data_IF_229077850320
#
_entry.id   IF_229077850320
#
_cell.length_a   1.000
_cell.length_b   1.000
_cell.length_c   1.000
_cell.angle_alpha   90.00
_cell.angle_beta   90.00
_cell.angle_gamma   90.00
#
_symmetry.space_group_name_H-M   'P 1'
#
loop_
_entity.id
_entity.type
_entity.pdbx_description
1 polymer ?
#
# COMPACT_ATOMS: atom_id res chain seq x y z
N UNK A 1 22.62 3.60 -3.93
CA UNK A 1 22.57 2.15 -3.95
C UNK A 1 21.45 2.14 -4.54
N UNK A 2 21.71 1.67 -5.87
CA UNK A 2 20.58 1.49 -6.76
C UNK A 2 19.73 0.58 -6.81
N UNK A 3 18.52 0.00 -6.39
CA UNK A 3 17.51 -0.69 -6.06
C UNK A 3 16.89 -1.03 -8.01
N UNK A 4 18.03 -1.78 -8.50
CA UNK A 4 17.64 -2.85 -9.23
C UNK A 4 16.62 -3.60 -9.31
N UNK A 5 15.07 -3.00 -9.62
CA UNK A 5 13.71 -3.66 -9.97
C UNK A 5 12.89 -3.21 -11.14
N UNK A 6 14.09 -4.31 -12.10
CA UNK A 6 13.38 -3.48 -13.46
C UNK A 6 11.58 -4.52 -13.01
N UNK A 7 11.18 -3.30 -13.06
CA UNK A 7 9.11 -3.40 -13.00
C UNK A 7 8.55 -1.67 -12.84
N UNK A 8 7.86 -1.57 -13.08
CA UNK A 8 6.74 -0.41 -13.25
C UNK A 8 6.29 -0.64 -11.37
N UNK A 9 6.24 0.61 -11.11
CA UNK A 9 5.60 0.45 -9.29
C UNK A 9 4.60 0.31 -9.56
N UNK A 10 3.71 0.80 -10.27
CA UNK A 10 2.18 -0.04 -10.42
C UNK A 10 1.96 -1.18 -10.66
N UNK A 11 3.26 -2.09 -11.27
CA UNK A 11 2.76 -3.28 -11.35
C UNK A 11 3.44 -4.26 -10.05
N UNK A 12 3.89 -3.57 -9.43
CA UNK A 12 4.89 -4.12 -8.12
C UNK A 12 3.52 -3.60 -7.23
N UNK A 13 2.86 -2.85 -7.42
CA UNK A 13 1.36 -2.61 -6.25
C UNK A 13 0.36 -3.84 -6.32
N UNK A 14 0.50 -3.86 -7.71
CA UNK A 14 -0.80 -4.64 -8.54
C UNK A 14 -0.57 -6.33 -8.13
N UNK A 15 0.45 -6.63 -8.12
CA UNK A 15 0.92 -7.94 -8.13
C UNK A 15 0.56 -8.11 -6.61
N UNK A 16 1.31 -7.33 -5.62
CA UNK A 16 1.38 -7.17 -3.77
C UNK A 16 -0.13 -7.97 -3.78
N UNK A 17 -1.16 -6.58 -4.11
CA UNK A 17 -2.28 -6.96 -4.01
C UNK A 17 -2.83 -7.78 -4.34
N UNK A 18 -2.84 -8.62 -5.16
CA UNK A 18 -3.36 -10.16 -5.98
C UNK A 18 -2.73 -10.93 -4.82
N UNK A 19 -1.47 -11.00 -4.43
CA UNK A 19 -1.20 -12.20 -3.52
C UNK A 19 -1.47 -11.73 -2.39
N UNK A 20 -1.81 -10.85 -1.67
CA UNK A 20 -2.72 -10.82 -0.67
C UNK A 20 -3.97 -11.49 -0.29
N UNK A 21 -4.20 -10.97 -1.55
CA UNK A 21 -6.22 -11.25 -2.13
C UNK A 21 -6.03 -12.86 -1.63
N UNK A 22 -5.16 -13.50 -2.06
CA UNK A 22 -4.91 -15.16 -2.51
C UNK A 22 -4.51 -15.96 -1.08
N UNK A 23 -3.58 -14.66 -0.11
CA UNK A 23 -3.09 -15.48 0.91
C UNK A 23 -4.46 -15.47 1.74
N UNK A 24 -5.60 -14.60 1.87
CA UNK A 24 -6.34 -14.06 2.54
C UNK A 24 -7.65 -15.36 1.91
N UNK A 25 -7.35 -15.75 0.97
CA UNK A 25 -8.53 -16.77 0.48
C UNK A 25 -8.55 -18.14 0.95
N UNK A 26 -6.74 -18.22 1.26
CA UNK A 26 -6.72 -19.86 1.52
C UNK A 26 -6.24 -19.78 2.93
N UNK A 27 -6.14 -18.65 3.72
CA UNK A 27 -6.35 -18.89 5.06
C UNK A 27 -7.36 -17.32 5.65
N UNK A 28 -8.16 -18.01 5.99
CA UNK A 28 -9.15 -17.15 6.14
C UNK A 28 -9.02 -16.63 8.13
N UNK A 29 -8.57 -16.93 8.58
CA UNK A 29 -8.40 -16.64 10.09
C UNK A 29 -7.20 -15.69 9.79
N UNK A 30 -6.68 -15.48 9.29
CA UNK A 30 -5.56 -14.04 9.02
C UNK A 30 -6.46 -12.69 8.61
N UNK A 31 -7.77 -12.64 8.02
CA UNK A 31 -8.37 -11.65 8.45
C UNK A 31 -8.68 -10.99 9.97
N UNK A 32 -8.75 -11.69 11.19
CA UNK A 32 -8.47 -11.18 12.46
C UNK A 32 -7.05 -10.42 12.80
N UNK A 33 -6.30 -10.48 12.07
CA UNK A 33 -5.11 -9.53 12.47
C UNK A 33 -4.85 -8.36 10.97
N UNK A 34 -5.78 -7.89 10.40
CA UNK A 34 -5.51 -7.30 9.13
C UNK A 34 -5.66 -6.13 10.00
N UNK A 35 -6.39 -5.76 11.05
CA UNK A 35 -6.53 -4.21 11.53
C UNK A 35 -5.24 -3.59 12.62
N UNK A 36 -4.47 -4.96 13.07
CA UNK A 36 -3.44 -4.73 13.17
C UNK A 36 -2.24 -4.72 12.63
N UNK A 37 -2.23 -5.47 11.20
CA UNK A 37 -1.15 -5.85 10.34
C UNK A 37 -1.14 -4.16 9.31
N UNK A 38 -2.54 -3.51 9.66
CA UNK A 38 -2.75 -2.79 8.81
C UNK A 38 -1.95 -1.14 9.64
N UNK A 39 -2.13 -1.06 10.64
CA UNK A 39 -1.70 0.09 11.53
C UNK A 39 0.15 -0.25 12.07
N UNK A 40 0.36 -1.59 11.54
CA UNK A 40 2.01 -0.97 11.47
C UNK A 40 2.74 -0.84 10.47
N UNK A 41 2.10 -1.55 8.93
CA UNK A 41 2.11 -1.04 8.09
C UNK A 41 2.30 0.13 7.27
N UNK A 42 1.36 0.85 8.15
CA UNK A 42 0.93 2.71 7.62
C UNK A 42 2.47 3.14 8.44
N UNK A 43 2.67 2.85 9.43
CA UNK A 43 3.88 3.20 10.62
C UNK A 43 5.05 3.13 10.00
N UNK A 44 5.22 2.05 9.74
CA UNK A 44 6.46 1.67 8.85
C UNK A 44 6.60 2.80 7.46
N UNK A 45 5.51 2.47 6.81
CA UNK A 45 4.90 3.47 5.43
C UNK A 45 5.73 5.10 5.68
N UNK A 46 5.05 5.39 6.61
CA UNK A 46 5.37 7.10 7.19
C UNK A 46 6.99 7.31 8.17
N UNK A 47 7.49 6.29 8.15
CA UNK A 47 8.77 5.97 8.98
C UNK A 47 9.41 6.14 7.42
N UNK A 48 9.35 5.25 6.59
CA UNK A 48 10.02 5.00 5.17
C UNK A 48 10.09 6.66 4.71
N UNK A 49 8.75 7.23 4.30
CA UNK A 49 8.31 8.10 3.64
C UNK A 49 9.08 9.42 4.51
N UNK A 50 9.38 9.52 5.61
CA UNK A 50 9.74 10.86 6.20
C UNK A 50 10.86 10.70 5.61
N UNK A 51 12.19 9.19 6.09
CA UNK A 51 13.32 9.21 5.79
C UNK A 51 13.68 9.81 4.23
N UNK A 52 12.59 9.03 3.06
CA UNK A 52 13.23 9.26 1.71
C UNK A 52 13.15 10.75 1.58
N UNK A 53 11.61 11.69 1.62
CA UNK A 53 11.68 12.87 1.86
C UNK A 53 12.29 13.95 2.68
N UNK A 54 12.67 13.24 3.56
CA UNK A 54 13.15 14.47 4.83
C UNK A 54 12.44 15.39 5.01
N UNK A 55 11.27 15.15 4.71
CA UNK A 55 10.19 15.88 5.82
C UNK A 55 9.90 14.96 7.08
N UNK A 56 9.25 16.16 8.23
CA UNK A 56 9.37 15.59 9.52
C UNK A 56 8.16 14.36 9.70
N UNK A 57 7.80 13.95 10.89
CA UNK A 57 6.67 12.84 10.60
C UNK A 57 5.54 13.99 10.99
N UNK A 58 5.19 14.54 11.62
CA UNK A 58 4.29 15.63 12.03
C UNK A 58 3.81 15.83 10.80
N UNK A 59 3.96 16.01 9.38
CA UNK A 59 4.09 16.02 8.31
C UNK A 59 2.92 15.16 7.58
N UNK A 60 2.84 13.73 7.80
CA UNK A 60 1.48 12.33 7.93
C UNK A 60 1.02 12.75 8.53
N UNK A 61 -0.24 12.16 8.03
CA UNK A 61 -1.46 11.80 9.49
C UNK A 61 -0.81 10.40 9.98
N UNK A 62 -1.72 10.34 11.15
CA UNK A 62 -0.67 10.19 12.92
C UNK A 62 -1.12 8.51 12.51
N UNK A 63 -2.54 8.06 11.92
CA UNK A 63 -3.14 7.05 11.39
C UNK A 63 -3.43 6.89 9.72
N UNK A 64 -3.88 5.88 9.50
CA UNK A 64 -3.82 5.28 8.25
C UNK A 64 -5.22 5.83 7.83
N UNK A 65 -5.22 6.47 6.82
CA UNK A 65 -6.58 7.41 6.36
C UNK A 65 -7.45 6.48 5.17
N UNK A 66 -6.96 5.03 5.35
CA UNK A 66 -7.49 4.54 3.78
C UNK A 66 -7.84 3.00 4.50
N UNK A 67 -9.39 2.57 4.24
CA UNK A 67 -9.91 1.25 4.58
C UNK A 67 -8.88 -0.05 4.13
N UNK A 68 -9.01 -1.18 4.70
CA UNK A 68 -8.11 -2.29 3.94
C UNK A 68 -8.29 -2.72 2.73
N UNK A 69 -10.15 -2.71 2.31
CA UNK A 69 -10.77 -2.70 0.76
C UNK A 69 -10.37 -1.77 0.27
N UNK A 70 -10.06 -0.41 0.27
CA UNK A 70 -9.47 0.84 -0.68
C UNK A 70 -8.09 0.34 -0.76
N UNK A 71 -6.97 0.18 -0.01
CA UNK A 71 -5.57 -0.54 0.06
C UNK A 71 -5.44 -1.59 -1.19
N UNK A 72 -6.54 -2.65 -0.80
CA UNK A 72 -6.72 -3.78 -1.95
C UNK A 72 -7.04 -3.76 -3.17
N UNK A 73 -7.87 -2.72 -3.22
CA UNK A 73 -8.50 -1.85 -4.96
C UNK A 73 -7.26 -1.84 -5.96
N UNK A 74 -7.93 -3.10 -6.91
CA UNK A 74 -7.39 -2.57 -8.01
C UNK A 74 -7.63 -1.40 -8.61
N UNK A 75 -8.02 -0.67 -8.23
CA UNK A 75 -9.07 0.78 -8.28
C UNK A 75 -8.49 1.81 -7.82
N UNK A 76 -7.51 1.66 -6.41
CA UNK A 76 -7.32 2.43 -5.78
C UNK A 76 -5.54 3.21 -6.11
N UNK A 77 -5.23 4.11 -5.91
CA UNK A 77 -4.05 4.74 -5.83
C UNK A 77 -3.84 6.14 -5.55
N UNK A 78 -3.21 6.38 -4.14
CA UNK A 78 -3.81 7.62 -3.31
C UNK A 78 -2.65 9.11 -4.17
N UNK A 79 -3.71 10.14 -4.63
CA UNK A 79 -3.23 10.97 -5.70
C UNK A 79 -4.11 11.18 -6.25
N UNK A 80 -3.80 11.76 -7.34
CA UNK A 80 -4.63 12.16 -8.64
C UNK A 80 -5.80 10.92 -8.97
N UNK A 81 -6.90 10.82 -9.80
CA UNK A 81 -7.44 9.70 -9.80
C UNK A 81 -7.00 9.22 -10.71
N UNK A 82 -6.51 7.62 -11.38
CA UNK A 82 -6.35 6.86 -12.55
C UNK A 82 -7.52 7.25 -13.63
N UNK A 83 -7.00 7.89 -14.56
CA UNK A 83 -7.89 8.43 -14.91
C UNK A 83 -8.06 7.04 -16.38
N UNK A 84 -8.70 7.07 -16.47
CA UNK A 84 -8.86 5.00 -17.52
C UNK A 84 -7.86 5.27 -19.16
N UNK A 85 -7.66 6.55 -19.15
CA UNK A 85 -6.01 6.62 -20.11
C UNK A 85 -5.28 5.88 -19.76
N UNK A 86 -4.70 5.25 -18.63
CA UNK A 86 -3.58 4.55 -18.53
C UNK A 86 -3.79 2.83 -18.27
N UNK A 87 -5.20 2.90 -18.38
CA UNK A 87 -5.63 1.33 -18.53
C UNK A 87 -6.11 0.43 -19.86
N UNK A 88 -5.43 1.32 -20.75
CA UNK A 88 -5.49 0.77 -22.29
C UNK A 88 -4.38 -0.29 -22.36
#
# INVERSE_FOLDING_TARGET
MYILFFGSPLATIRLQRREILKLLGENPSLKHYLEEALQESDQNGRDLASGETNLPLSTFPNQCLYAFEEILSDRFYPGQPATDDLMG
#
